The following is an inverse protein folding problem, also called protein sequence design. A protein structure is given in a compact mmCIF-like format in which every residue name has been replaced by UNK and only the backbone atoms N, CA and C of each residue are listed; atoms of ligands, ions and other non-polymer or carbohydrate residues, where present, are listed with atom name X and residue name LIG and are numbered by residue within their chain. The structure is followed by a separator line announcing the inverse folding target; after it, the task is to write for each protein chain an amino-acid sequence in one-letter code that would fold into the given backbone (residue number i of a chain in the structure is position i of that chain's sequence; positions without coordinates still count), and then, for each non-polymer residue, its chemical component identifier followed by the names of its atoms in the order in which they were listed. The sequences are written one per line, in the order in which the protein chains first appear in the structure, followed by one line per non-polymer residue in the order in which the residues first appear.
data_IF_424161512786
#
_entry.id   IF_424161512786
#
_cell.length_a   1.000
_cell.length_b   1.000
_cell.length_c   1.000
_cell.angle_alpha   90.00
_cell.angle_beta   90.00
_cell.angle_gamma   90.00
#
_symmetry.space_group_name_H-M   'P 1'
#
loop_
_entity.id
_entity.type
_entity.pdbx_description
1 polymer ?
#
# COMPACT_ATOMS: atom_id res chain seq x y z
N UNK A 1 31.59 7.64 9.20
CA UNK A 1 31.49 8.22 7.94
C UNK A 1 29.84 8.26 8.00
N UNK A 2 29.69 9.51 6.99
CA UNK A 2 28.18 9.66 6.74
C UNK A 2 27.95 8.53 4.96
N UNK A 3 26.73 7.86 5.25
CA UNK A 3 26.63 6.91 4.17
C UNK A 3 26.27 7.56 2.70
N UNK A 4 26.37 7.26 1.67
CA UNK A 4 26.29 7.67 0.45
C UNK A 4 24.97 7.66 -0.16
N UNK A 5 24.23 8.09 -0.72
CA UNK A 5 22.92 7.92 -1.25
C UNK A 5 22.63 6.44 -1.39
N UNK A 6 23.26 5.87 -2.45
CA UNK A 6 22.96 4.63 -3.26
C UNK A 6 22.73 3.64 -1.67
N UNK A 7 23.57 3.93 -0.39
CA UNK A 7 23.70 3.28 0.62
C UNK A 7 22.77 3.64 1.67
N UNK A 8 22.02 4.20 1.74
CA UNK A 8 20.80 4.93 1.92
C UNK A 8 19.45 4.39 2.23
N UNK A 9 19.30 3.97 0.01
CA UNK A 9 18.31 3.71 -0.65
C UNK A 9 18.21 2.00 -0.43
N UNK A 10 19.84 1.23 -0.29
CA UNK A 10 19.77 -0.16 -0.18
C UNK A 10 19.00 -0.49 0.39
N UNK A 11 18.39 -2.24 -0.02
CA UNK A 11 17.36 -2.55 1.22
C UNK A 11 17.91 -4.45 1.22
N UNK A 12 19.33 -4.47 1.23
CA UNK A 12 19.93 -5.83 1.12
C UNK A 12 19.95 -6.29 2.21
N UNK A 13 19.57 -7.65 2.31
CA UNK A 13 19.53 -8.26 3.83
C UNK A 13 17.80 -7.87 4.24
N UNK A 14 17.25 -6.89 4.02
CA UNK A 14 15.56 -6.29 4.54
C UNK A 14 15.07 -7.10 3.55
N UNK A 15 13.54 -7.83 4.66
CA UNK A 15 12.77 -8.60 4.15
C UNK A 15 11.26 -7.76 4.51
N UNK A 16 10.71 -7.57 3.23
CA UNK A 16 8.99 -7.01 2.86
C UNK A 16 8.14 -7.74 2.54
N UNK A 17 6.87 -7.68 3.46
CA UNK A 17 5.90 -8.08 3.13
C UNK A 17 5.17 -7.20 2.49
N UNK A 18 4.48 -7.42 1.26
CA UNK A 18 3.45 -6.59 0.79
C UNK A 18 2.24 -7.12 0.41
N UNK A 19 1.25 -6.77 1.03
CA UNK A 19 -0.37 -7.32 0.98
C UNK A 19 -1.08 -6.59 -0.75
N UNK A 20 -1.61 -7.32 -1.29
CA UNK A 20 -2.59 -7.38 -2.72
C UNK A 20 -1.14 -7.51 -4.08
N UNK A 21 -0.29 -8.09 -3.33
CA UNK A 21 1.09 -7.71 -4.02
C UNK A 21 1.07 -8.41 -5.42
N UNK A 22 -0.26 -9.20 -5.49
CA UNK A 22 -0.32 -9.90 -7.30
C UNK A 22 -0.57 -9.56 -8.56
N UNK A 23 -0.64 -7.94 -8.30
CA UNK A 23 -0.75 -7.14 -9.30
C UNK A 23 -1.11 -5.43 -8.73
N UNK A 24 -0.92 -4.64 -10.59
CA UNK A 24 -1.08 -3.26 -10.39
C UNK A 24 -0.18 -2.73 -9.24
N UNK A 25 -0.39 -1.68 -7.89
CA UNK A 25 0.60 -0.94 -7.58
C UNK A 25 1.04 -2.03 -6.30
N UNK A 26 1.13 -2.85 -5.80
CA UNK A 26 1.44 -3.56 -5.05
C UNK A 26 2.11 -4.77 -5.98
N UNK A 27 2.14 -4.88 -6.49
CA UNK A 27 3.40 -5.62 -7.51
C UNK A 27 4.25 -4.86 -8.05
N UNK A 28 3.74 -3.17 -8.47
CA UNK A 28 5.38 -2.34 -9.08
C UNK A 28 5.73 -2.00 -7.53
N UNK A 29 4.99 -1.69 -6.44
CA UNK A 29 5.81 -1.74 -5.07
C UNK A 29 6.77 -2.62 -4.77
N UNK A 30 6.39 -4.08 -4.87
CA UNK A 30 7.06 -5.37 -4.36
C UNK A 30 8.35 -5.31 -5.48
N UNK A 31 8.28 -4.99 -6.79
CA UNK A 31 9.48 -4.43 -7.89
C UNK A 31 10.27 -3.98 -7.11
N UNK A 32 10.12 -2.41 -6.87
CA UNK A 32 10.38 -1.03 -6.06
C UNK A 32 11.91 -1.91 -4.91
N UNK A 33 11.20 -2.30 -3.97
CA UNK A 33 11.25 -3.32 -2.98
C UNK A 33 12.92 -4.01 -3.09
N UNK A 34 12.09 -5.21 -3.91
CA UNK A 34 12.80 -6.48 -4.78
C UNK A 34 14.01 -5.65 -5.62
N UNK A 35 14.27 -4.70 -6.75
CA UNK A 35 15.54 -4.41 -7.01
C UNK A 35 16.32 -3.24 -6.17
N UNK A 36 15.74 -2.91 -5.10
CA UNK A 36 16.84 -2.31 -3.81
C UNK A 36 16.90 -3.41 -3.30
N UNK A 37 17.08 -4.87 -3.36
CA UNK A 37 17.86 -5.46 -2.59
C UNK A 37 17.09 -6.07 -1.67
N UNK A 38 15.51 -5.78 -1.50
CA UNK A 38 15.09 -6.60 -0.37
C UNK A 38 14.75 -8.16 -0.61
N UNK A 39 14.31 -9.16 0.12
CA UNK A 39 13.18 -10.23 -0.40
C UNK A 39 12.01 -10.12 0.25
N UNK A 40 11.42 -10.14 -1.01
CA UNK A 40 9.94 -10.07 -1.36
C UNK A 40 8.73 -10.64 -0.58
N UNK A 41 7.80 -11.06 0.10
CA UNK A 41 6.91 -11.77 0.16
C UNK A 41 5.21 -11.40 -0.17
N UNK A 42 5.00 -11.75 -1.06
CA UNK A 42 3.45 -11.23 -1.43
C UNK A 42 2.49 -11.82 -1.28
N UNK A 43 1.41 -11.47 -0.87
CA UNK A 43 0.15 -11.92 -0.73
C UNK A 43 -0.93 -11.18 -1.54
N UNK A 44 -2.12 -12.16 -1.39
CA UNK A 44 -3.39 -11.66 -2.40
C UNK A 44 -4.14 -12.89 -1.82
N UNK A 45 -5.95 -13.11 -2.54
CA UNK A 45 -6.50 -14.08 -1.79
C UNK A 45 -6.53 -15.11 -3.00
N UNK A 46 -5.92 -15.38 -4.27
CA UNK A 46 -5.80 -16.00 -5.16
C UNK A 46 -4.52 -16.79 -5.89
N UNK A 47 -4.11 -18.19 -5.12
CA UNK A 47 -2.54 -18.82 -5.49
C UNK A 47 -1.93 -18.60 -6.92
N UNK A 48 -3.01 -18.99 -8.21
CA UNK A 48 -2.62 -18.61 -9.41
C UNK A 48 -2.08 -17.14 -9.60
N UNK A 49 -2.98 -16.27 -9.11
CA UNK A 49 -2.53 -14.67 -9.24
C UNK A 49 -0.89 -14.93 -8.55
N UNK A 50 -0.90 -15.09 -7.39
CA UNK A 50 0.71 -14.89 -6.91
C UNK A 50 1.88 -15.80 -7.60
N UNK A 51 1.47 -16.88 -7.89
CA UNK A 51 2.65 -17.56 -8.48
C UNK A 51 2.89 -17.07 -9.75
N UNK A 52 2.21 -16.72 -10.23
CA UNK A 52 2.25 -15.32 -11.88
C UNK A 52 3.50 -14.49 -11.50
N UNK A 53 3.04 -14.04 -10.48
CA UNK A 53 3.33 -12.42 -10.14
C UNK A 53 4.89 -12.76 -9.34
N UNK A 54 5.13 -13.94 -8.53
CA UNK A 54 6.30 -14.06 -7.98
C UNK A 54 7.15 -14.80 -9.38
N UNK A 55 7.36 -15.50 -10.42
CA UNK A 55 7.72 -15.93 -11.33
C UNK A 55 8.20 -14.38 -12.10
N UNK A 56 7.57 -13.26 -12.44
CA UNK A 56 8.02 -12.11 -12.99
C UNK A 56 8.79 -11.94 -11.92
N UNK A 57 8.62 -11.53 -10.64
CA UNK A 57 9.73 -10.86 -9.93
C UNK A 57 10.73 -11.95 -10.10
N UNK A 58 10.83 -12.77 -9.93
CA UNK A 58 12.16 -13.83 -9.89
C UNK A 58 12.77 -14.11 -11.15
N UNK A 59 11.99 -13.67 -12.18
CA UNK A 59 13.04 -13.55 -13.60
C UNK A 59 13.30 -12.03 -13.93
N UNK A 60 13.35 -11.03 -12.68
CA UNK A 60 14.00 -9.99 -12.58
C UNK A 60 14.79 -10.08 -11.87
N UNK A 61 15.02 -10.98 -11.18
CA UNK A 61 15.84 -10.99 -10.15
C UNK A 61 16.05 -11.02 -8.79
N UNK A 62 14.88 -10.86 -8.32
CA UNK A 62 14.39 -10.51 -6.95
C UNK A 62 13.98 -12.04 -6.37
N UNK A 63 14.79 -12.21 -5.11
CA UNK A 63 14.66 -13.42 -3.95
C UNK A 63 12.88 -13.04 -3.95
N UNK A 64 11.32 -13.49 -3.99
CA UNK A 64 10.68 -13.46 -4.35
C UNK A 64 9.79 -14.74 -3.63
N UNK A 65 8.69 -14.84 -2.83
CA UNK A 65 8.04 -15.40 -2.30
C UNK A 65 6.39 -15.59 -2.33
N UNK A 66 5.78 -16.31 -2.05
CA UNK A 66 4.18 -15.89 -1.49
C UNK A 66 3.29 -16.44 -0.46
N UNK A 67 2.36 -16.15 -0.52
CA UNK A 67 1.62 -16.73 0.69
C UNK A 67 0.06 -16.34 0.60
N UNK A 68 -0.99 -17.01 -0.27
CA UNK A 68 -2.34 -16.70 -0.30
C UNK A 68 -2.93 -16.65 0.89
N UNK A 69 -3.56 -15.22 1.08
CA UNK A 69 -4.40 -14.92 2.66
C UNK A 69 -5.32 -13.31 2.18
N UNK A 70 -6.64 -13.85 2.71
CA UNK A 70 -7.77 -12.78 2.89
C UNK A 70 -7.41 -12.21 4.05
N UNK A 71 -6.65 -10.96 3.78
CA UNK A 71 -6.59 -9.85 4.73
C UNK A 71 -7.84 -9.14 5.35
N UNK A 72 -8.96 -9.52 5.00
CA UNK A 72 -10.59 -9.30 5.47
C UNK A 72 -10.71 -10.34 6.80
N UNK A 73 -9.82 -11.37 7.23
CA UNK A 73 -9.93 -12.48 8.17
C UNK A 73 -9.31 -12.61 8.94
N UNK A 74 -9.17 -12.67 10.83
CA UNK A 74 -8.18 -12.16 11.39
C UNK A 74 -7.54 -13.85 11.33
N UNK A 75 -8.09 -14.86 11.61
CA UNK A 75 -7.12 -16.05 11.28
C UNK A 75 -6.13 -16.20 10.24
N UNK A 76 -6.65 -15.67 9.38
CA UNK A 76 -5.78 -15.98 7.95
C UNK A 76 -4.24 -14.55 8.13
N UNK A 77 -5.02 -13.47 8.81
CA UNK A 77 -3.61 -12.43 9.03
C UNK A 77 -2.50 -13.18 9.65
N UNK A 78 -3.19 -13.67 10.98
CA UNK A 78 -2.72 -14.51 12.16
C UNK A 78 -1.49 -15.71 11.24
N UNK A 79 -2.39 -16.51 10.37
CA UNK A 79 -1.39 -17.54 9.61
C UNK A 79 -0.27 -16.63 8.44
N UNK A 80 -0.78 -15.41 7.84
CA UNK A 80 0.31 -14.63 6.91
C UNK A 80 1.67 -14.52 7.42
N UNK A 81 1.34 -13.80 8.84
CA UNK A 81 2.52 -12.89 9.42
C UNK A 81 3.52 -14.27 10.15
N UNK A 82 2.64 -15.58 10.91
CA UNK A 82 3.69 -17.01 10.76
C UNK A 82 4.39 -17.35 9.83
N UNK A 83 3.36 -17.70 8.63
CA UNK A 83 4.12 -18.19 7.73
C UNK A 83 5.08 -17.18 6.72
N UNK A 84 5.03 -15.84 7.55
CA UNK A 84 6.37 -15.05 6.71
C UNK A 84 7.20 -15.22 7.24
N UNK A 85 7.30 -14.76 8.76
CA UNK A 85 8.33 -15.25 9.65
C UNK A 85 9.15 -16.68 9.60
N UNK A 86 8.13 -17.00 9.22
CA UNK A 86 8.65 -19.05 8.71
C UNK A 86 9.93 -18.64 7.94
N UNK A 87 8.85 -18.57 6.32
CA UNK A 87 9.88 -18.52 5.56
C UNK A 87 10.86 -17.49 4.97
N UNK A 88 11.05 -16.17 5.52
CA UNK A 88 11.79 -15.30 5.43
C UNK A 88 12.63 -14.88 6.60
N UNK A 89 11.90 -15.52 7.64
CA UNK A 89 12.52 -14.60 8.83
C UNK A 89 11.52 -13.28 9.33
N UNK A 90 13.02 -12.34 10.14
CA UNK A 90 11.76 -10.97 10.68
C UNK A 90 11.51 -10.31 9.26
N UNK A 91 9.89 -9.57 9.45
CA UNK A 91 9.75 -8.38 8.80
C UNK A 91 10.18 -6.91 9.09
N UNK A 92 11.06 -6.38 8.02
CA UNK A 92 11.40 -5.03 7.99
C UNK A 92 10.32 -4.33 7.69
N UNK A 93 9.90 -4.10 6.32
CA UNK A 93 9.35 -3.49 5.63
C UNK A 93 7.39 -4.40 5.64
N UNK A 94 6.62 -3.62 5.99
CA UNK A 94 4.95 -3.78 5.44
C UNK A 94 4.73 -3.11 5.06
N UNK A 95 4.19 -3.56 3.87
CA UNK A 95 3.00 -2.69 2.95
C UNK A 95 1.78 -3.29 3.17
N UNK A 96 0.73 -2.29 3.53
CA UNK A 96 -0.33 -2.08 3.35
C UNK A 96 -1.00 -1.87 2.42
N UNK A 97 -1.05 -2.91 1.39
CA UNK A 97 -1.83 -2.01 0.16
C UNK A 97 -3.11 -3.10 -0.58
N UNK A 98 -3.22 -4.36 0.26
CA UNK A 98 -4.63 -4.80 -0.06
C UNK A 98 -6.09 -3.78 -0.14
N UNK A 99 -6.68 -4.04 -1.00
CA UNK A 99 -8.15 -2.84 -0.87
C UNK A 99 -8.98 -3.66 -1.39
N UNK A 100 -10.41 -2.98 -1.25
CA UNK A 100 -11.52 -2.96 -1.54
C UNK A 100 -12.07 -1.24 -2.15
N UNK A 101 -12.61 -1.68 -3.05
CA UNK A 101 -13.65 -0.40 -3.39
C UNK A 101 -15.14 -0.63 -3.64
N UNK A 102 -16.21 0.28 -3.38
CA UNK A 102 -17.87 -0.37 -3.76
C UNK A 102 -18.16 1.65 -4.50
N UNK A 103 -19.19 1.09 -5.05
CA UNK A 103 -19.97 2.10 -5.81
C UNK A 103 -21.53 2.28 -5.61
N UNK A 104 -21.96 3.48 -4.93
CA UNK A 104 -23.48 3.17 -5.26
C UNK A 104 -23.88 4.67 -4.31
N UNK A 105 -24.77 5.29 -4.52
CA UNK A 105 -25.46 6.70 -3.89
C UNK A 105 -25.05 6.41 -2.66
N UNK A 106 -24.80 7.25 -2.04
CA UNK A 106 -24.86 7.73 -0.33
C UNK A 106 -26.10 6.62 0.38
N UNK A 107 -27.59 7.13 -0.14
CA UNK A 107 -28.62 6.84 0.54
C UNK A 107 -28.62 5.58 0.43
N UNK A 108 -28.37 4.84 -0.93
CA UNK A 108 -28.56 3.45 -1.34
C UNK A 108 -27.26 2.36 -0.99
N UNK A 109 -26.14 3.04 -0.24
CA UNK A 109 -25.17 2.32 -0.36
C UNK A 109 -25.20 0.96 0.78
N UNK A 110 -25.17 -0.31 0.22
CA UNK A 110 -25.25 -1.20 1.46
C UNK A 110 -24.40 -1.85 2.32
N UNK A 111 -25.39 -1.83 3.70
CA UNK A 111 -24.33 -1.97 4.92
C UNK A 111 -23.41 -3.17 4.44
N UNK A 112 -23.37 -3.89 4.29
CA UNK A 112 -22.57 -5.70 3.99
C UNK A 112 -21.65 -4.88 2.69
N UNK A 113 -22.01 -3.75 1.79
CA UNK A 113 -20.43 -3.35 0.89
C UNK A 113 -20.09 -2.89 1.51
N UNK A 114 -20.62 -1.49 2.82
CA UNK A 114 -19.38 -1.01 3.93
C UNK A 114 -18.65 -1.35 4.32
N UNK A 115 -18.98 -2.68 5.22
CA UNK A 115 -18.22 -3.11 5.98
C UNK A 115 -17.40 -4.11 5.40
N UNK A 116 -17.58 -4.72 4.07
CA UNK A 116 -16.26 -4.97 3.24
C UNK A 116 -15.51 -4.25 3.33
N UNK A 117 -15.99 -2.98 2.97
CA UNK A 117 -15.15 -1.96 2.41
C UNK A 117 -13.78 -1.80 4.03
N UNK A 118 -14.87 -1.34 5.16
CA UNK A 118 -14.27 -0.76 5.94
C UNK A 118 -13.14 -1.97 6.71
N UNK A 119 -13.82 -3.30 6.66
CA UNK A 119 -13.08 -4.02 7.15
C UNK A 119 -11.55 -4.78 6.65
N UNK A 120 -11.70 -4.42 4.74
CA UNK A 120 -10.05 -4.37 4.45
C UNK A 120 -9.72 -3.79 4.29
N UNK A 121 -9.86 -2.68 4.06
CA UNK A 121 -8.99 -1.65 4.13
C UNK A 121 -8.50 -0.73 5.35
N UNK A 122 -9.37 -1.09 6.56
CA UNK A 122 -9.06 -0.21 7.48
C UNK A 122 -8.52 -1.44 9.26
N UNK A 123 -9.41 -1.90 9.27
CA UNK A 123 -9.55 -3.52 10.26
C UNK A 123 -8.40 -4.28 9.53
N UNK A 124 -8.21 -4.67 8.75
CA UNK A 124 -6.96 -5.32 8.20
C UNK A 124 -5.97 -4.57 8.14
N UNK A 125 -5.37 -3.35 7.86
CA UNK A 125 -4.54 -2.54 8.45
C UNK A 125 -3.97 -2.75 9.25
N UNK A 126 -4.92 -2.15 10.25
CA UNK A 126 -4.54 -2.27 11.80
C UNK A 126 -4.16 -3.85 12.47
N UNK A 127 -4.86 -4.54 12.16
CA UNK A 127 -4.43 -6.04 12.33
C UNK A 127 -3.00 -6.58 12.13
N UNK A 128 -2.88 -6.19 11.24
CA UNK A 128 -1.32 -6.94 10.27
C UNK A 128 -0.15 -6.04 10.79
N UNK A 129 -0.47 -4.63 11.04
CA UNK A 129 0.05 -3.70 11.71
C UNK A 129 0.35 -4.34 12.74
N UNK A 130 -0.57 -4.44 13.56
CA UNK A 130 -0.07 -5.11 15.09
C UNK A 130 0.79 -6.20 15.35
N UNK A 131 0.07 -7.33 14.37
CA UNK A 131 0.51 -8.36 14.33
C UNK A 131 1.94 -8.83 13.88
N UNK A 132 2.47 -7.76 12.96
CA UNK A 132 3.88 -7.34 12.49
C UNK A 132 4.86 -6.77 13.26
N UNK A 133 4.57 -5.86 13.81
CA UNK A 133 5.25 -5.02 14.78
C UNK A 133 5.70 -6.20 16.26
N UNK A 134 3.98 -6.49 16.60
CA UNK A 134 4.44 -7.34 17.92
C UNK A 134 5.58 -8.58 17.98
N UNK A 135 5.61 -9.07 16.53
CA UNK A 135 6.16 -10.21 16.38
C UNK A 135 7.69 -10.05 16.13
N UNK A 136 7.71 -9.17 14.97
CA UNK A 136 8.63 -8.87 14.37
C UNK A 136 9.57 -7.26 14.80
N UNK A 137 8.80 -6.50 15.06
CA UNK A 137 9.57 -4.77 14.75
C UNK A 137 10.32 -4.81 16.12
N UNK A 138 8.44 -4.70 17.10
CA UNK A 138 9.07 -3.80 18.54
C UNK A 138 10.29 -4.30 19.26
N UNK A 139 10.80 -5.56 19.02
CA UNK A 139 11.76 -5.82 19.89
C UNK A 139 12.76 -5.79 19.45
N UNK A 140 12.62 -5.38 18.34
CA UNK A 140 14.10 -5.38 17.32
C UNK A 140 14.18 -3.85 17.41
N UNK A 141 13.18 -2.66 17.67
CA UNK A 141 13.44 -1.70 17.92
C UNK A 141 13.63 -1.19 16.46
N UNK A 142 13.09 -1.45 15.27
CA UNK A 142 13.39 -1.02 13.76
C UNK A 142 11.92 -1.54 12.91
N UNK A 143 11.61 -1.04 12.13
CA UNK A 143 10.39 -1.67 11.28
C UNK A 143 9.87 -0.17 9.92
N UNK A 144 9.51 -0.42 8.81
CA UNK A 144 8.94 0.16 8.13
C UNK A 144 7.28 -0.05 7.90
N UNK A 145 6.56 0.55 8.12
CA UNK A 145 4.87 0.82 7.81
C UNK A 145 4.54 1.46 6.69
N UNK A 146 4.32 1.05 5.37
CA UNK A 146 4.02 1.69 4.32
C UNK A 146 2.32 1.46 4.17
N UNK A 147 1.16 2.11 4.41
CA UNK A 147 0.12 1.63 3.80
C UNK A 147 -0.55 2.99 2.54
N UNK A 148 -1.26 1.95 2.18
CA UNK A 148 -1.79 2.60 0.80
C UNK A 148 -3.32 3.16 0.75
N UNK A 149 -2.64 4.86 1.19
CA UNK A 149 -4.20 5.63 1.12
C UNK A 149 -5.25 5.63 -0.33
N UNK A 150 -5.29 6.77 -0.36
CA UNK A 150 -5.68 7.19 -1.87
C UNK A 150 -5.83 9.25 -1.79
N UNK A 151 -6.26 9.92 -2.86
CA UNK A 151 -6.28 10.86 -3.13
C UNK A 151 -7.88 11.30 -2.99
N UNK A 152 -9.22 9.75 -2.76
CA UNK A 152 -10.19 9.83 -2.30
C UNK A 152 -10.28 9.68 -0.67
N UNK A 153 -9.56 9.64 0.02
CA UNK A 153 -9.08 9.76 1.34
C UNK A 153 -9.05 11.03 1.86
N UNK A 154 -8.37 12.24 0.54
CA UNK A 154 -7.92 14.01 1.06
C UNK A 154 -9.43 14.88 0.87
N UNK A 155 -10.64 14.16 -0.14
CA UNK A 155 -11.13 15.11 0.28
C UNK A 155 -12.61 14.75 -0.06
N UNK A 156 -13.76 15.19 -1.01
CA UNK A 156 -15.34 14.40 -1.23
C UNK A 156 -14.47 14.19 -2.85
N UNK A 157 -15.60 13.22 -3.41
CA UNK A 157 -15.82 12.68 -4.60
C UNK A 157 -16.37 14.03 -5.84
N UNK A 158 -15.76 13.68 -6.88
CA UNK A 158 -16.35 14.78 -7.92
C UNK A 158 -17.97 14.16 -8.08
N UNK A 159 -18.90 14.87 -8.81
CA UNK A 159 -20.04 14.54 -8.92
C UNK A 159 -20.38 13.03 -10.11
N UNK A 160 -20.60 11.90 -9.82
CA UNK A 160 -21.31 10.69 -10.21
C UNK A 160 -20.00 9.71 -9.64
N UNK A 161 -18.99 10.18 -8.95
CA UNK A 161 -18.13 8.99 -8.27
C UNK A 161 -18.70 9.14 -6.95
N UNK A 162 -19.73 7.96 -6.86
CA UNK A 162 -20.37 7.37 -5.61
C UNK A 162 -19.54 6.23 -5.12
N UNK A 163 -18.32 6.61 -4.21
CA UNK A 163 -17.60 6.18 -3.23
C UNK A 163 -17.35 6.04 -2.03
N UNK A 164 -18.63 6.25 -1.12
CA UNK A 164 -18.37 6.61 0.35
C UNK A 164 -17.61 6.18 1.08
N UNK A 165 -17.82 4.70 1.29
CA UNK A 165 -17.18 3.74 1.92
C UNK A 165 -15.76 3.77 1.50
N UNK A 166 -15.25 3.90 0.63
CA UNK A 166 -13.82 3.75 0.26
C UNK A 166 -13.29 5.15 0.96
N UNK A 167 -13.72 6.30 0.26
CA UNK A 167 -13.39 7.90 0.29
C UNK A 167 -13.32 7.88 2.03
N UNK A 168 -14.40 7.48 2.65
CA UNK A 168 -14.11 6.90 4.45
C UNK A 168 -13.25 6.00 5.09
N UNK A 169 -12.64 5.30 4.17
CA UNK A 169 -11.90 3.75 4.84
C UNK A 169 -10.95 4.67 4.48
N UNK A 170 -9.87 5.36 3.09
CA UNK A 170 -8.75 5.90 3.01
C UNK A 170 -8.29 7.20 3.57
N UNK A 171 -9.55 7.80 4.31
CA UNK A 171 -9.62 9.24 4.96
C UNK A 171 -8.99 8.31 6.51
N UNK A 172 -9.78 7.23 6.88
CA UNK A 172 -8.95 6.62 7.79
C UNK A 172 -7.80 6.38 8.30
N UNK A 173 -7.37 5.55 7.06
CA UNK A 173 -5.82 5.26 6.70
C UNK A 173 -4.91 5.82 6.52
N UNK A 174 -5.40 7.51 6.12
CA UNK A 174 -4.30 8.63 6.64
C UNK A 174 -4.29 9.35 8.11
N UNK A 175 -5.64 8.68 8.78
CA UNK A 175 -5.41 9.13 10.17
C UNK A 175 -4.85 8.63 10.92
N UNK A 176 -4.70 7.09 10.68
CA UNK A 176 -4.89 5.86 11.28
C UNK A 176 -3.00 5.98 11.10
N UNK A 177 -2.24 6.37 9.87
CA UNK A 177 -0.72 6.71 9.71
C UNK A 177 -0.53 7.67 10.41
N UNK A 178 -1.10 8.92 10.52
CA UNK A 178 -0.72 9.51 12.19
C UNK A 178 -0.15 9.34 13.13
N UNK A 179 -1.42 8.51 13.76
CA UNK A 179 -1.86 8.25 14.97
C UNK A 179 -0.29 7.08 15.22
N UNK A 180 -0.58 5.75 14.55
CA UNK A 180 0.19 5.00 14.72
C UNK A 180 1.80 5.66 14.66
N UNK A 181 2.41 6.38 13.50
CA UNK A 181 3.29 6.89 13.32
C UNK A 181 4.05 7.69 14.43
N UNK A 182 2.78 8.37 15.28
CA UNK A 182 3.45 8.72 16.78
C UNK A 182 3.52 7.87 17.76
N UNK A 183 2.94 6.61 17.89
CA UNK A 183 2.59 6.20 18.72
C UNK A 183 4.24 4.79 18.83
N UNK A 184 4.79 4.67 17.57
CA UNK A 184 5.00 3.96 17.38
C UNK A 184 6.93 4.27 17.22
N UNK A 185 6.94 5.37 17.23
CA UNK A 185 8.42 6.15 16.86
C UNK A 185 9.26 5.60 18.02
N UNK A 186 8.58 5.68 19.31
CA UNK A 186 9.89 5.36 20.50
C UNK A 186 10.10 3.69 20.06
N UNK A 187 9.59 2.85 19.38
CA UNK A 187 10.08 1.85 18.54
C UNK A 187 11.39 1.66 17.70
N UNK A 188 11.54 3.20 17.09
CA UNK A 188 12.24 3.26 15.67
C UNK A 188 10.88 2.81 14.17
N UNK A 189 9.77 2.49 14.64
CA UNK A 189 8.96 1.86 13.43
C UNK A 189 8.64 3.38 12.80
N UNK A 190 9.01 3.45 11.88
CA UNK A 190 8.11 4.69 11.14
C UNK A 190 6.99 4.25 10.09
N UNK A 191 5.97 4.66 10.14
CA UNK A 191 4.65 4.83 9.69
C UNK A 191 4.10 5.85 8.38
N UNK A 192 4.32 5.22 7.06
CA UNK A 192 3.97 6.64 6.46
C UNK A 192 3.01 6.26 5.14
N UNK A 193 1.86 7.23 4.96
CA UNK A 193 0.82 6.85 3.60
C UNK A 193 1.42 7.49 2.31
N UNK A 194 1.26 6.53 1.42
CA UNK A 194 1.00 6.86 -0.27
C UNK A 194 -0.10 7.09 -0.47
N UNK A 195 -0.32 8.21 -0.81
CA UNK A 195 -1.67 8.44 -1.45
C UNK A 195 -2.09 8.29 -3.01
N UNK A 196 -2.13 7.14 -3.92
CA UNK A 196 -2.22 7.19 -5.16
C UNK A 196 -3.21 7.81 -6.16
N UNK A 197 -2.98 8.58 -7.09
CA UNK A 197 -4.07 9.06 -7.92
C UNK A 197 -4.61 7.73 -8.63
N UNK A 198 -5.47 8.16 -9.99
CA UNK A 198 -5.59 7.57 -11.37
C UNK A 198 -4.68 6.98 -11.60
N UNK A 199 -4.39 5.59 -11.54
CA UNK A 199 -3.35 4.38 -11.93
C UNK A 199 -4.41 3.22 -13.18
N UNK A 200 -4.04 2.81 -13.94
CA UNK A 200 -4.18 1.15 -14.59
C UNK A 200 -3.91 0.47 -13.41
N UNK A 201 -5.16 -0.37 -13.40
CA UNK A 201 -5.69 -1.29 -12.39
C UNK A 201 -7.00 -1.82 -12.44
N UNK A 202 -7.10 -3.10 -11.72
CA UNK A 202 -8.65 -4.15 -11.71
C UNK A 202 -9.45 -3.27 -11.20
N UNK A 203 -9.01 -2.62 -10.15
CA UNK A 203 -9.49 -1.29 -9.31
C UNK A 203 -10.24 -0.25 -10.10
N UNK A 204 -9.64 0.32 -10.83
CA UNK A 204 -9.73 1.70 -11.60
C UNK A 204 -10.67 1.22 -12.52
N UNK A 205 -10.09 0.19 -13.58
CA UNK A 205 -11.20 -0.30 -14.55
C UNK A 205 -12.00 0.23 -15.02
N UNK A 206 -13.52 -0.40 -13.90
CA UNK A 206 -14.66 0.40 -14.48
C UNK A 206 -14.88 1.66 -14.19
N UNK A 207 -13.88 2.80 -13.26
CA UNK A 207 -14.34 4.11 -13.04
C UNK A 207 -13.54 4.77 -14.53
N UNK A 208 -12.17 4.07 -14.92
CA UNK A 208 -11.62 4.65 -16.32
C UNK A 208 -12.92 4.47 -17.34
N UNK A 209 -13.18 3.40 -17.52
CA UNK A 209 -14.07 2.95 -18.66
C UNK A 209 -15.41 3.73 -18.72
N UNK A 210 -16.18 4.18 -17.36
CA UNK A 210 -17.57 5.67 -17.09
C UNK A 210 -16.91 7.01 -17.01
N UNK A 211 -15.83 7.25 -16.75
CA UNK A 211 -15.44 8.58 -16.38
C UNK A 211 -14.40 9.39 -17.95
N UNK A 212 -14.12 8.06 -18.58
CA UNK A 212 -13.67 8.23 -19.42
C UNK A 212 -11.73 8.66 -19.14
N UNK A 213 -10.66 7.88 -19.69
CA UNK A 213 -9.61 7.60 -19.68
C UNK A 213 -8.42 9.26 -19.95
N UNK A 214 -9.21 9.56 -21.00
CA UNK A 214 -8.35 10.75 -21.49
C UNK A 214 -8.84 12.03 -20.85
N UNK A 215 -10.15 12.06 -20.30
CA UNK A 215 -10.86 13.02 -18.88
C UNK A 215 -10.14 13.06 -18.06
N UNK A 216 -9.77 12.12 -17.40
CA UNK A 216 -9.16 11.84 -16.27
C UNK A 216 -8.28 12.47 -16.16
N UNK A 217 -6.99 12.26 -17.17
CA UNK A 217 -5.76 12.04 -17.72
C UNK A 217 -5.56 13.82 -17.66
N UNK A 218 -6.72 14.51 -18.27
CA UNK A 218 -6.76 16.08 -19.03
C UNK A 218 -6.91 16.48 -17.88
N UNK A 219 -7.38 16.01 -16.22
CA UNK A 219 -7.93 16.63 -15.21
C UNK A 219 -6.61 16.69 -14.50
N UNK A 220 -5.74 16.38 -14.74
CA UNK A 220 -4.68 15.83 -13.96
C UNK A 220 -3.39 17.25 -14.39
N UNK A 221 -2.49 17.92 -13.82
CA UNK A 221 -1.76 18.81 -14.05
C UNK A 221 -0.88 18.35 -15.06
N UNK A 222 -0.12 17.06 -14.79
CA UNK A 222 1.17 16.22 -15.40
C UNK A 222 0.08 15.66 -16.49
N UNK A 223 -1.23 16.14 -17.12
CA UNK A 223 -1.93 15.54 -18.53
C UNK A 223 -1.67 14.40 -18.38
N UNK A 224 -1.63 13.44 -17.53
CA UNK A 224 -1.16 11.79 -17.58
C UNK A 224 -1.69 10.89 -16.60
N UNK A 225 -2.02 9.89 -16.68
CA UNK A 225 -2.72 8.83 -15.19
C UNK A 225 -1.09 8.24 -14.60
N UNK A 226 -1.64 7.72 -13.91
CA UNK A 226 -0.09 7.55 -12.95
C UNK A 226 0.16 5.98 -14.22
N UNK A 227 1.55 5.52 -14.22
CA UNK A 227 2.36 4.30 -14.60
C UNK A 227 2.66 3.27 -13.78
N UNK A 228 3.48 2.62 -14.38
CA UNK A 228 3.69 1.25 -13.69
C UNK A 228 5.27 1.80 -12.97
N UNK A 229 5.44 2.88 -12.92
CA UNK A 229 7.13 3.09 -12.12
C UNK A 229 6.34 3.96 -11.05
N UNK A 230 5.80 4.89 -11.17
CA UNK A 230 5.32 6.24 -10.52
C UNK A 230 5.14 6.60 -8.57
N UNK A 231 4.88 5.07 -8.26
CA UNK A 231 5.04 4.68 -7.15
C UNK A 231 6.21 4.26 -6.12
N UNK A 232 7.63 3.63 -7.44
CA UNK A 232 8.86 3.31 -6.80
C UNK A 232 9.22 3.91 -5.91
N UNK A 233 9.41 4.98 -6.47
CA UNK A 233 10.66 6.07 -5.45
C UNK A 233 10.04 6.36 -4.43
N UNK A 234 8.50 6.87 -4.30
CA UNK A 234 8.27 7.07 -3.00
C UNK A 234 8.16 6.00 -2.08
N UNK A 235 7.98 4.92 -2.55
CA UNK A 235 8.05 3.72 -1.67
C UNK A 235 9.20 3.18 -1.65
N UNK A 236 10.00 3.16 -2.25
CA UNK A 236 11.45 2.91 -1.55
C UNK A 236 12.28 4.07 -0.77
N UNK A 237 11.92 5.16 -1.10
CA UNK A 237 11.53 6.41 0.12
C UNK A 237 11.40 6.03 1.64
N UNK A 238 9.96 5.43 1.60
CA UNK A 238 9.38 5.23 3.16
C UNK A 238 10.13 3.92 3.70
N UNK A 239 10.85 2.89 2.58
CA UNK A 239 10.77 1.74 2.81
C UNK A 239 12.51 1.70 3.31
N UNK A 240 13.61 2.58 2.85
CA UNK A 240 15.04 2.56 3.39
C UNK A 240 15.07 3.71 4.07
N UNK A 241 16.37 3.72 4.52
CA UNK A 241 16.85 4.55 5.94
C UNK A 241 17.38 5.83 5.09
N UNK A 242 16.74 6.39 3.81
CA UNK A 242 16.43 7.72 3.45
C UNK A 242 15.27 8.06 3.66
N UNK A 243 14.01 7.78 4.40
CA UNK A 243 13.26 8.11 5.20
C UNK A 243 12.92 7.62 6.62
N UNK A 244 14.41 7.57 7.13
CA UNK A 244 14.42 7.04 8.37
C UNK A 244 13.84 8.38 9.75
N UNK A 245 14.17 9.31 8.96
CA UNK A 245 13.34 10.70 9.87
C UNK A 245 11.69 11.12 9.62
N UNK A 246 11.31 10.18 8.50
CA UNK A 246 9.61 10.43 8.35
C UNK A 246 8.49 9.74 8.33
N UNK A 247 8.15 10.16 9.75
CA UNK A 247 7.44 9.41 10.14
C UNK A 247 5.86 9.96 10.14
N UNK A 248 4.26 9.08 10.01
CA UNK A 248 3.17 9.95 10.53
C UNK A 248 2.97 10.78 9.05
N UNK A 249 3.57 10.68 8.21
CA UNK A 249 3.45 11.44 6.64
C UNK A 249 2.13 10.88 6.01
N UNK A 250 2.04 11.49 4.98
CA UNK A 250 1.69 11.06 3.72
C UNK A 250 1.96 11.96 2.38
N UNK A 251 1.83 11.44 1.25
CA UNK A 251 2.21 11.92 0.15
C UNK A 251 1.08 11.69 -1.31
N UNK A 252 0.42 12.52 -1.88
CA UNK A 252 -0.25 12.21 -3.03
C UNK A 252 0.68 11.85 -4.69
N UNK A 253 0.81 11.06 -4.74
CA UNK A 253 1.40 10.38 -6.10
C UNK A 253 0.43 10.38 -7.45
N UNK A 254 -0.20 11.82 -7.76
CA UNK A 254 -1.40 11.72 -8.50
C UNK A 254 -1.43 12.81 -9.86
N UNK A 255 0.05 13.20 -10.32
CA UNK A 255 -0.11 13.77 -11.12
C UNK A 255 -0.68 15.23 -11.07
N UNK A 256 -0.24 15.56 -9.71
CA UNK A 256 -1.03 16.94 -8.99
C UNK A 256 -2.88 17.59 -8.78
N UNK A 257 -3.02 16.34 -9.37
CA UNK A 257 -5.04 16.53 -8.68
C UNK A 257 -5.44 16.76 -7.55
N UNK A 258 -5.04 16.43 -6.23
CA UNK A 258 -5.21 16.70 -4.84
C UNK A 258 -4.37 18.06 -4.66
N UNK A 259 -3.93 18.56 -5.47
CA UNK A 259 -2.38 20.07 -5.35
C UNK A 259 -3.71 21.33 -5.48
N UNK A 260 -5.00 20.68 -6.79
CA UNK A 260 -5.54 22.08 -7.02
C UNK A 260 -6.52 22.27 -6.75
N UNK A 261 -6.95 23.55 -5.87
CA UNK A 261 -7.66 23.98 -6.02
C UNK A 261 -8.99 24.91 -6.64
N UNK A 262 -10.08 23.51 -6.52
CA UNK A 262 -11.21 23.94 -6.76
C UNK A 262 -11.64 24.06 -8.57
N UNK A 263 -11.16 23.07 -9.24
CA UNK A 263 -11.86 22.47 -10.36
C UNK A 263 -13.32 21.93 -10.37
#
# INVERSE_FOLDING_TARGET
MTRTIQQLFDLTGKTALVTGGSRGLGLQMAHALGEAGARVLISSRKAEDLEQAVAELQAAGIDARWVAADCAKDSEITRLVDETLQRMGDIDILVNNAGAAWGSPAEDHPVDAWDKVMNLNVRGYFLLSQAVAKRSMIARRSGRIINVASIAGLGGNPEGMNTIAYNTSKGAVINFTRTLGAEWGKYNITVNAICPGFFHSKMTAGTLKAMGEDRLAAGAPLKRLGDDEDLKGLCLLYASDAGKHITGQWLAVDGGVSGVSGG
#
